data_IF_981965891826
#
_entry.id   IF_981965891826
#
_cell.length_a   1.000
_cell.length_b   1.000
_cell.length_c   1.000
_cell.angle_alpha   90.00
_cell.angle_beta   90.00
_cell.angle_gamma   90.00
#
_symmetry.space_group_name_H-M   'P 1'
#
loop_
_entity.id
_entity.type
_entity.pdbx_description
1 polymer ?
#
# COMPACT_ATOMS: atom_id res chain seq x y z
N UNK A 1 -53.16 -29.77 37.59
CA UNK A 1 -52.56 -29.37 39.31
C UNK A 1 -50.74 -29.54 39.09
N UNK A 2 -50.61 -28.06 39.17
CA UNK A 2 -49.22 -28.17 39.38
C UNK A 2 -48.37 -28.59 40.45
N UNK A 3 -47.08 -29.23 39.66
CA UNK A 3 -46.01 -28.78 39.86
C UNK A 3 -45.31 -30.24 41.44
N UNK A 4 -44.64 -30.60 40.71
CA UNK A 4 -43.42 -31.31 40.75
C UNK A 4 -42.30 -30.61 41.84
N UNK A 5 -42.18 -31.11 42.98
CA UNK A 5 -40.12 -31.55 42.83
C UNK A 5 -39.24 -30.14 43.32
N UNK A 6 -38.99 -30.38 44.49
CA UNK A 6 -37.37 -29.51 45.31
C UNK A 6 -36.33 -30.89 45.15
N UNK A 7 -35.27 -30.02 44.73
CA UNK A 7 -33.61 -30.32 45.40
C UNK A 7 -33.48 -31.61 44.50
N UNK A 8 -31.73 -30.85 44.24
CA UNK A 8 -30.68 -30.08 44.31
C UNK A 8 -29.48 -29.84 43.15
N UNK A 9 -29.37 -28.64 43.46
CA UNK A 9 -28.07 -28.24 42.60
C UNK A 9 -26.94 -28.43 43.22
N UNK A 10 -26.13 -29.07 42.28
CA UNK A 10 -24.70 -29.07 43.25
C UNK A 10 -23.51 -27.94 43.08
N UNK A 11 -22.99 -27.36 44.64
CA UNK A 11 -22.42 -26.39 44.60
C UNK A 11 -21.00 -26.37 43.19
N UNK A 12 -21.25 -24.65 42.83
CA UNK A 12 -20.17 -24.49 41.91
C UNK A 12 -19.56 -24.20 42.70
N UNK A 13 -18.10 -24.57 42.30
CA UNK A 13 -16.99 -24.53 43.00
C UNK A 13 -16.38 -22.99 43.04
N UNK A 14 -16.74 -22.02 42.99
CA UNK A 14 -16.51 -20.58 42.98
C UNK A 14 -15.05 -20.19 42.91
N UNK A 15 -14.27 -20.25 43.83
CA UNK A 15 -13.04 -20.36 44.13
C UNK A 15 -12.33 -20.61 43.26
N UNK A 16 -12.08 -21.91 42.27
CA UNK A 16 -11.46 -22.76 42.04
C UNK A 16 -11.64 -22.04 40.37
N UNK A 17 -12.74 -21.28 39.68
CA UNK A 17 -12.50 -20.65 38.62
C UNK A 17 -12.36 -19.22 38.67
N UNK A 18 -12.45 -18.92 39.47
CA UNK A 18 -11.87 -17.47 40.01
C UNK A 18 -10.08 -17.40 39.81
N UNK A 19 -9.57 -18.40 40.44
CA UNK A 19 -8.05 -18.94 40.28
C UNK A 19 -7.41 -18.60 39.00
N UNK A 20 -8.82 -19.94 38.55
CA UNK A 20 -8.39 -19.91 36.78
C UNK A 20 -8.39 -18.94 36.26
N UNK A 21 -9.27 -17.86 36.06
CA UNK A 21 -9.57 -17.02 35.66
C UNK A 21 -8.41 -15.77 35.79
N UNK A 22 -7.69 -15.71 37.07
CA UNK A 22 -6.77 -15.09 37.58
C UNK A 22 -5.74 -14.93 36.53
N UNK A 23 -5.27 -16.68 36.37
CA UNK A 23 -3.82 -17.07 35.81
C UNK A 23 -4.20 -16.60 34.64
N UNK A 24 -5.84 -16.52 33.99
CA UNK A 24 -5.24 -16.40 32.97
C UNK A 24 -5.62 -14.95 32.43
N UNK A 25 -5.73 -14.19 32.95
CA UNK A 25 -5.93 -12.63 32.68
C UNK A 25 -4.15 -12.26 33.01
N UNK A 26 -3.54 -13.00 33.98
CA UNK A 26 -2.21 -12.76 34.24
C UNK A 26 -1.40 -13.29 33.34
N UNK A 27 -1.58 -14.30 32.60
CA UNK A 27 -0.78 -14.56 31.53
C UNK A 27 -1.46 -13.68 30.11
N UNK A 28 -2.54 -13.30 30.00
CA UNK A 28 -2.81 -12.40 28.83
C UNK A 28 -1.75 -10.89 29.07
N UNK A 29 -1.92 -10.68 30.38
CA UNK A 29 -1.76 -9.43 31.06
C UNK A 29 0.16 -9.20 30.57
N UNK A 30 0.50 -11.01 31.17
CA UNK A 30 2.27 -10.67 30.43
C UNK A 30 2.57 -10.58 28.97
N UNK A 31 1.65 -11.21 28.50
CA UNK A 31 1.65 -11.38 26.89
C UNK A 31 1.72 -10.06 26.34
N UNK A 32 0.70 -9.18 26.98
CA UNK A 32 0.90 -7.76 26.21
C UNK A 32 1.38 -6.79 26.85
N UNK A 33 2.05 -6.73 27.99
CA UNK A 33 3.59 -6.11 28.34
C UNK A 33 4.57 -6.73 27.43
N UNK A 34 5.04 -8.00 27.31
CA UNK A 34 5.66 -7.99 26.02
C UNK A 34 5.16 -7.05 24.69
N UNK A 35 3.60 -7.38 24.07
CA UNK A 35 3.92 -6.55 23.20
C UNK A 35 4.11 -4.99 23.35
N UNK A 36 3.60 -4.46 24.00
CA UNK A 36 4.04 -3.41 24.46
C UNK A 36 5.56 -2.81 24.15
N UNK A 37 6.46 -3.64 24.94
CA UNK A 37 7.65 -3.45 24.92
C UNK A 37 8.12 -3.39 23.78
N UNK A 38 7.78 -4.35 22.87
CA UNK A 38 8.30 -5.00 21.46
C UNK A 38 8.25 -3.51 20.63
N UNK A 39 6.62 -2.85 21.42
CA UNK A 39 6.33 -1.59 20.04
C UNK A 39 6.94 -0.48 20.54
N UNK A 40 7.53 -0.50 22.08
CA UNK A 40 8.45 0.47 22.56
C UNK A 40 9.96 0.60 21.76
N UNK A 41 10.14 -0.43 21.98
CA UNK A 41 11.81 -0.31 21.25
C UNK A 41 11.41 -0.29 19.63
N UNK A 42 10.57 -0.69 18.77
CA UNK A 42 10.34 -0.73 17.26
C UNK A 42 9.98 0.94 16.82
N UNK A 43 9.16 1.80 17.94
CA UNK A 43 8.74 3.14 18.12
C UNK A 43 10.66 3.87 18.10
N UNK A 44 11.51 3.24 19.14
CA UNK A 44 13.07 4.23 19.51
C UNK A 44 13.39 3.89 18.13
N UNK A 45 13.60 2.39 17.02
CA UNK A 45 14.24 2.54 16.30
C UNK A 45 13.43 3.62 14.81
N UNK A 46 12.33 3.52 15.12
CA UNK A 46 11.64 4.21 14.01
C UNK A 46 11.59 6.24 14.62
N UNK A 47 12.39 6.21 15.72
CA UNK A 47 12.80 7.83 15.96
C UNK A 47 14.65 8.23 15.36
N UNK A 48 14.60 6.99 15.87
CA UNK A 48 16.51 7.33 15.66
C UNK A 48 16.67 7.34 13.77
N UNK A 49 15.60 6.58 12.63
CA UNK A 49 15.74 6.74 11.64
C UNK A 49 14.69 7.89 10.96
N UNK A 50 14.05 8.24 11.74
CA UNK A 50 13.74 9.87 11.26
C UNK A 50 14.42 10.83 11.86
N UNK A 51 15.43 10.58 13.07
CA UNK A 51 16.57 11.18 12.96
C UNK A 51 17.46 11.46 11.76
N UNK A 52 17.86 10.23 11.60
CA UNK A 52 19.16 9.86 10.08
C UNK A 52 18.47 10.94 8.78
N UNK A 53 17.15 10.22 8.87
CA UNK A 53 16.38 10.71 7.68
C UNK A 53 16.52 12.27 7.49
N UNK A 54 16.61 12.96 8.65
CA UNK A 54 15.97 14.36 8.95
C UNK A 54 17.91 14.90 8.00
N UNK A 55 18.94 14.23 9.05
CA UNK A 55 20.22 14.73 8.07
C UNK A 55 20.36 14.51 6.96
N UNK A 56 19.84 13.08 6.45
CA UNK A 56 19.92 12.60 5.05
C UNK A 56 19.07 13.59 3.68
N UNK A 57 18.21 14.35 4.49
CA UNK A 57 16.79 15.54 3.59
C UNK A 57 17.65 16.50 3.52
N UNK A 58 18.43 16.84 4.96
CA UNK A 58 19.34 18.29 5.26
C UNK A 58 20.93 17.69 3.83
N UNK A 59 21.22 16.75 3.69
CA UNK A 59 21.92 17.09 2.95
C UNK A 59 21.72 17.08 1.37
N UNK A 60 20.25 16.01 1.17
CA UNK A 60 19.83 16.07 -0.35
C UNK A 60 19.02 17.53 -1.11
N UNK A 61 18.89 18.64 0.60
CA UNK A 61 18.50 20.04 0.17
C UNK A 61 19.53 20.87 0.02
N UNK A 62 20.55 20.38 0.63
CA UNK A 62 21.94 21.30 -0.37
C UNK A 62 22.54 20.44 -1.52
N UNK A 63 22.16 19.68 -1.77
CA UNK A 63 21.82 18.95 -3.69
C UNK A 63 21.56 19.87 -4.23
N UNK A 64 19.86 19.86 -4.00
CA UNK A 64 18.80 20.25 -4.71
C UNK A 64 19.03 21.25 -4.96
N UNK A 65 19.34 22.39 -4.57
CA UNK A 65 20.01 23.45 -4.09
C UNK A 65 20.60 24.27 -5.43
N UNK A 66 21.42 22.70 -5.75
CA UNK A 66 22.30 23.05 -6.91
C UNK A 66 21.67 22.53 -8.53
N UNK A 67 20.80 21.95 -8.48
CA UNK A 67 19.67 21.58 -9.47
C UNK A 67 18.55 21.68 -10.06
N UNK A 68 17.88 22.81 -9.28
CA UNK A 68 16.50 23.67 -10.00
C UNK A 68 16.48 23.92 -11.47
N UNK A 69 15.81 22.79 -12.18
CA UNK A 69 15.80 23.38 -14.04
C UNK A 69 15.48 21.81 -14.43
N UNK A 70 14.18 21.75 -14.29
CA UNK A 70 13.79 20.21 -14.95
C UNK A 70 12.12 20.60 -14.84
N UNK A 71 11.07 20.76 -16.19
CA UNK A 71 10.23 20.74 -16.75
C UNK A 71 9.75 19.03 -16.74
N UNK A 72 8.27 19.55 -16.42
CA UNK A 72 7.54 18.25 -16.68
C UNK A 72 7.37 17.19 -18.11
N UNK A 73 7.24 15.88 -18.43
CA UNK A 73 7.34 15.48 -19.27
C UNK A 73 6.17 15.71 -20.17
N UNK A 74 6.75 15.44 -21.58
CA UNK A 74 5.65 16.12 -22.48
C UNK A 74 4.24 15.19 -23.10
N UNK A 75 4.27 14.01 -22.84
CA UNK A 75 3.55 13.07 -23.36
C UNK A 75 2.00 13.25 -22.36
N UNK A 76 2.15 13.99 -21.46
CA UNK A 76 0.84 13.75 -20.64
C UNK A 76 -0.41 14.84 -21.15
N UNK A 77 0.25 15.77 -22.15
CA UNK A 77 -0.33 16.70 -22.79
C UNK A 77 -0.99 16.07 -24.30
N UNK A 78 0.19 15.47 -24.73
CA UNK A 78 -0.85 14.81 -25.65
C UNK A 78 -1.65 13.54 -25.95
N UNK A 79 -1.74 13.12 -24.84
CA UNK A 79 -3.23 12.31 -24.45
C UNK A 79 -4.31 13.02 -24.30
N UNK A 80 -4.52 14.24 -23.31
CA UNK A 80 -5.54 15.14 -23.52
C UNK A 80 -6.13 15.65 -24.63
N UNK A 81 -5.72 16.28 -25.67
CA UNK A 81 -5.88 16.31 -26.69
C UNK A 81 -6.70 15.42 -27.73
N UNK A 82 -6.02 14.13 -27.82
CA UNK A 82 -6.88 13.25 -28.54
C UNK A 82 -8.45 12.83 -28.00
N UNK A 83 -8.09 12.84 -26.06
CA UNK A 83 -9.53 12.60 -25.67
C UNK A 83 -10.76 13.31 -25.83
N UNK A 84 -10.30 14.85 -26.42
CA UNK A 84 -11.04 15.97 -26.52
C UNK A 84 -11.75 15.77 -27.81
N UNK A 85 -10.96 15.76 -28.80
CA UNK A 85 -11.08 15.20 -30.34
C UNK A 85 -11.97 13.96 -30.14
N UNK A 86 -12.02 13.10 -29.82
CA UNK A 86 -12.82 11.95 -29.51
C UNK A 86 -14.38 12.37 -29.04
N UNK A 87 -14.50 12.92 -28.03
CA UNK A 87 -15.37 13.66 -27.34
C UNK A 87 -16.24 14.72 -28.17
N UNK A 88 -15.61 15.23 -29.30
CA UNK A 88 -16.20 16.22 -30.60
C UNK A 88 -17.16 15.81 -31.05
N UNK A 89 -16.31 14.25 -32.16
CA UNK A 89 -16.64 13.95 -32.86
C UNK A 89 -18.20 13.14 -31.94
N UNK A 90 -18.26 12.30 -31.70
CA UNK A 90 -19.58 11.31 -30.97
C UNK A 90 -20.78 12.85 -30.53
N UNK A 91 -20.42 13.38 -30.18
CA UNK A 91 -21.71 14.78 -30.08
C UNK A 91 -21.88 14.80 -31.37
N UNK A 92 -21.51 15.36 -32.53
CA UNK A 92 -21.79 15.59 -33.50
C UNK A 92 -22.64 14.11 -34.88
N UNK A 93 -22.11 12.95 -34.11
CA UNK A 93 -23.15 11.76 -34.50
C UNK A 93 -24.31 11.91 -33.79
N UNK A 94 -24.23 12.09 -32.66
CA UNK A 94 -25.63 12.32 -32.04
C UNK A 94 -26.97 13.31 -32.17
N UNK A 95 -26.12 14.25 -32.67
CA UNK A 95 -27.26 15.69 -33.50
C UNK A 95 -27.50 14.72 -34.77
N UNK A 96 -26.89 14.31 -35.92
CA UNK A 96 -26.91 13.88 -36.87
C UNK A 96 -28.20 12.85 -36.84
N UNK A 97 -28.11 12.06 -35.48
CA UNK A 97 -29.39 11.00 -35.26
C UNK A 97 -30.45 11.73 -34.92
N UNK A 98 -30.57 12.69 -34.19
CA UNK A 98 -31.73 13.74 -33.65
C UNK A 98 -32.22 14.37 -34.89
N UNK A 99 -32.09 14.38 -36.02
CA UNK A 99 -32.15 15.14 -37.11
C UNK A 99 -32.98 14.20 -37.94
N UNK A 100 -32.36 12.80 -38.00
CA UNK A 100 -32.80 12.13 -39.33
C UNK A 100 -34.17 11.34 -38.18
N UNK A 101 -33.91 10.98 -37.41
CA UNK A 101 -35.07 10.80 -36.61
C UNK A 101 -36.66 11.75 -36.33
N UNK A 102 -36.17 13.01 -36.25
CA UNK A 102 -37.53 13.96 -36.61
C UNK A 102 -38.04 14.18 -38.21
N UNK A 103 -36.83 14.02 -39.28
CA UNK A 103 -37.43 13.94 -40.11
C UNK A 103 -38.19 12.35 -41.11
N UNK A 104 -38.11 11.50 -39.99
CA UNK A 104 -38.93 9.84 -39.88
C UNK A 104 -40.43 10.09 -39.44
N UNK A 105 -40.39 11.08 -38.44
CA UNK A 105 -41.59 11.42 -37.39
C UNK A 105 -42.07 12.00 -38.44
N UNK A 106 -41.86 12.49 -39.08
CA UNK A 106 -42.68 13.98 -40.07
C UNK A 106 -43.20 12.86 -41.50
N UNK A 107 -42.19 12.11 -41.94
CA UNK A 107 -42.97 11.19 -42.67
C UNK A 107 -44.10 10.52 -42.62
N UNK A 108 -43.75 9.78 -41.49
CA UNK A 108 -45.00 8.82 -40.44
C UNK A 108 -46.48 9.68 -41.06
N UNK A 109 -46.21 10.51 -40.49
CA UNK A 109 -47.45 11.60 -40.01
C UNK A 109 -48.47 11.90 -41.06
N UNK A 110 -47.30 12.02 -42.38
CA UNK A 110 -47.58 12.50 -43.78
C UNK A 110 -48.32 10.96 -44.28
N UNK A 111 -48.15 9.78 -44.07
CA UNK A 111 -48.89 8.83 -44.78
C UNK A 111 -49.67 8.15 -43.86
N UNK A 112 -49.73 8.51 -42.40
CA UNK A 112 -51.01 8.66 -41.27
C UNK A 112 -51.92 9.52 -42.30
N UNK A 113 -52.08 10.59 -42.60
CA UNK A 113 -53.09 11.43 -42.77
C UNK A 113 -53.64 10.86 -44.38
N UNK A 114 -52.73 10.54 -45.34
CA UNK A 114 -53.19 9.71 -46.42
C UNK A 114 -53.85 8.52 -46.52
N UNK A 115 -53.63 7.80 -45.33
CA UNK A 115 -54.66 6.57 -45.16
C UNK A 115 -55.86 7.07 -44.60
N UNK A 116 -55.93 8.19 -43.59
CA UNK A 116 -57.17 8.71 -43.40
C UNK A 116 -58.35 9.31 -44.63
N UNK A 117 -57.39 9.92 -45.20
CA UNK A 117 -58.12 10.58 -46.56
C UNK A 117 -58.52 9.19 -47.23
N UNK A 118 -58.10 8.53 -47.37
CA UNK A 118 -58.64 7.48 -47.93
C UNK A 118 -59.57 6.07 -47.70
N UNK A 119 -59.71 6.33 -46.37
CA UNK A 119 -60.71 5.75 -45.34
C UNK A 119 -61.91 6.24 -45.89
N UNK A 120 -61.70 7.78 -45.79
CA UNK A 120 -63.19 8.70 -45.69
C UNK A 120 -63.58 8.71 -47.09
N UNK A 121 -62.61 8.09 -48.11
CA UNK A 121 -63.55 8.15 -49.17
C UNK A 121 -63.85 6.89 -49.76
N UNK A 122 -63.42 5.96 -49.38
CA UNK A 122 -64.15 4.80 -49.23
C UNK A 122 -65.92 4.65 -48.19
N UNK A 123 -65.70 5.42 -46.98
CA UNK A 123 -66.92 4.98 -46.74
C UNK A 123 -67.66 6.64 -47.49
N UNK A 124 -67.90 7.17 -47.61
CA UNK A 124 -68.51 8.44 -49.05
C UNK A 124 -68.78 7.46 -50.04
N UNK A 125 -67.93 6.66 -50.74
CA UNK A 125 -68.50 5.67 -51.58
C UNK A 125 -69.94 4.61 -51.54
N UNK A 126 -69.34 4.08 -49.93
CA UNK A 126 -70.25 3.23 -49.52
C UNK A 126 -71.92 3.81 -49.08
N UNK A 127 -71.75 5.13 -48.45
CA UNK A 127 -73.33 5.92 -48.51
C UNK A 127 -73.70 6.44 -49.84
N UNK A 128 -72.84 6.48 -50.78
CA UNK A 128 -73.56 6.97 -51.70
C UNK A 128 -74.15 6.15 -52.89
N UNK A 129 -73.29 4.50 -52.97
CA UNK A 129 -73.76 3.97 -53.66
C UNK A 129 -74.85 3.26 -53.14
N UNK A 130 -75.28 3.42 -51.78
CA UNK A 130 -76.71 2.68 -51.41
C UNK A 130 -76.39 0.83 -50.78
N UNK A 131 -74.91 0.99 -50.97
CA UNK A 131 -74.71 -0.67 -50.94
C UNK A 131 -74.75 -1.52 -49.44
N UNK A 132 -75.59 -0.79 -48.43
CA UNK A 132 -75.50 -1.20 -47.18
C UNK A 132 -77.04 -1.52 -46.74
N UNK A 133 -77.76 -1.17 -47.59
CA UNK A 133 -79.63 -1.21 -47.27
C UNK A 133 -80.34 -2.11 -47.40
N UNK A 134 -80.97 -2.67 -49.39
CA UNK A 134 -81.92 -2.93 -49.77
C UNK A 134 -82.51 -4.35 -49.95
N UNK A 135 -82.31 -5.52 -48.78
CA UNK A 135 -83.11 -6.55 -48.83
C UNK A 135 -84.72 -6.22 -48.50
N UNK A 136 -85.54 -5.90 -49.57
CA UNK A 136 -86.88 -6.07 -49.49
C UNK A 136 -87.66 -6.00 -50.98
N UNK A 137 -88.01 -7.02 -51.36
CA UNK A 137 -89.14 -7.85 -51.95
C UNK A 137 -89.90 -6.92 -53.02
N UNK A 138 -89.89 -7.16 -54.07
CA UNK A 138 -90.77 -7.27 -54.93
C UNK A 138 -92.04 -8.60 -55.26
N UNK A 139 -93.17 -8.75 -55.67
CA UNK A 139 -94.07 -10.17 -56.13
C UNK A 139 -93.98 -9.83 -57.33
N UNK A 140 -92.96 -10.15 -58.60
CA UNK A 140 -93.38 -10.20 -59.49
C UNK A 140 -92.36 -10.88 -60.20
N UNK A 141 -92.31 -11.94 -60.53
CA UNK A 141 -91.07 -13.35 -61.12
C UNK A 141 -90.49 -13.09 -62.17
N UNK A 142 -90.63 -12.09 -62.96
CA UNK A 142 -89.55 -12.34 -64.36
C UNK A 142 -88.57 -12.84 -64.57
N UNK A 143 -87.85 -13.77 -65.79
CA UNK A 143 -86.45 -14.23 -65.70
C UNK A 143 -86.27 -13.79 -65.05
N UNK A 144 -85.71 -12.46 -65.21
CA UNK A 144 -84.67 -11.13 -64.95
C UNK A 144 -85.04 -11.22 -62.89
N UNK A 145 -85.62 -11.95 -61.88
CA UNK A 145 -85.87 -11.81 -60.91
C UNK A 145 -85.31 -13.18 -60.22
N UNK A 146 -85.34 -14.07 -61.03
CA UNK A 146 -84.86 -15.55 -60.92
C UNK A 146 -83.57 -15.56 -60.84
N UNK A 147 -83.10 -14.95 -62.21
CA UNK A 147 -81.71 -15.13 -62.55
C UNK A 147 -80.90 -14.12 -61.42
N UNK A 148 -81.35 -13.12 -60.77
CA UNK A 148 -81.26 -12.18 -60.13
C UNK A 148 -81.17 -12.91 -58.85
N UNK A 149 -82.48 -13.74 -57.89
CA UNK A 149 -82.16 -14.84 -57.06
C UNK A 149 -80.87 -15.96 -57.00
N UNK A 150 -80.53 -16.53 -58.33
CA UNK A 150 -79.54 -17.07 -58.29
C UNK A 150 -78.16 -16.66 -58.10
N UNK A 151 -78.48 -15.27 -58.99
CA UNK A 151 -76.83 -14.66 -58.55
C UNK A 151 -76.71 -14.15 -57.24
N UNK A 152 -77.54 -13.51 -56.79
CA UNK A 152 -77.65 -13.81 -55.51
C UNK A 152 -77.22 -14.90 -54.35
N UNK A 153 -77.53 -15.48 -55.03
CA UNK A 153 -77.16 -17.18 -54.29
C UNK A 153 -75.74 -17.64 -54.93
N UNK A 154 -75.46 -17.62 -55.85
CA UNK A 154 -73.73 -17.40 -56.08
C UNK A 154 -73.45 -16.13 -55.48
N UNK A 155 -73.54 -15.14 -55.18
CA UNK A 155 -72.86 -14.13 -54.09
C UNK A 155 -73.08 -14.28 -53.13
N UNK A 156 -73.65 -15.07 -52.17
CA UNK A 156 -73.67 -15.11 -51.35
C UNK A 156 -72.91 -17.04 -50.69
N UNK A 157 -72.92 -17.76 -51.78
CA UNK A 157 -71.56 -18.44 -52.00
C UNK A 157 -70.21 -17.88 -52.16
N UNK A 158 -70.02 -17.36 -53.29
CA UNK A 158 -68.84 -16.00 -53.27
C UNK A 158 -68.38 -15.93 -51.34
N UNK A 159 -69.29 -15.06 -51.12
CA UNK A 159 -69.29 -14.28 -49.75
C UNK A 159 -68.85 -15.48 -48.61
N UNK A 160 -69.61 -16.21 -48.25
CA UNK A 160 -69.55 -17.52 -47.51
C UNK A 160 -67.74 -18.15 -47.65
N UNK A 161 -67.64 -18.54 -48.98
CA UNK A 161 -66.03 -18.80 -49.53
C UNK A 161 -64.84 -17.84 -49.16
N UNK A 162 -65.36 -16.55 -48.91
CA UNK A 162 -64.71 -15.33 -49.02
C UNK A 162 -64.21 -15.04 -47.22
N UNK A 163 -65.38 -15.47 -46.12
CA UNK A 163 -65.20 -15.17 -44.96
C UNK A 163 -64.77 -16.38 -44.36
N UNK A 164 -64.72 -17.93 -45.17
CA UNK A 164 -63.76 -18.53 -44.80
C UNK A 164 -62.45 -18.92 -45.17
N UNK A 165 -62.12 -17.91 -46.13
CA UNK A 165 -60.80 -17.56 -46.74
C UNK A 165 -60.38 -16.97 -45.37
N UNK A 166 -60.95 -15.47 -44.98
CA UNK A 166 -60.48 -14.59 -43.96
C UNK A 166 -60.28 -15.46 -42.98
N UNK A 167 -61.19 -16.31 -42.54
CA UNK A 167 -60.99 -17.38 -40.90
C UNK A 167 -59.85 -17.62 -41.31
N UNK A 168 -59.28 -18.32 -41.79
CA UNK A 168 -57.98 -19.11 -42.61
C UNK A 168 -56.68 -18.18 -43.18
N UNK A 169 -57.10 -16.79 -42.91
CA UNK A 169 -55.75 -15.77 -42.87
C UNK A 169 -55.71 -15.35 -41.57
N UNK A 170 -57.08 -15.13 -40.80
CA UNK A 170 -56.30 -14.73 -39.46
C UNK A 170 -56.00 -15.67 -38.66
N UNK A 171 -56.18 -17.27 -39.10
CA UNK A 171 -55.72 -18.11 -38.40
C UNK A 171 -53.76 -17.88 -38.69
N UNK A 172 -53.61 -17.76 -39.83
CA UNK A 172 -52.08 -17.68 -40.12
C UNK A 172 -51.45 -16.77 -39.74
N UNK A 173 -52.24 -15.69 -39.58
CA UNK A 173 -51.81 -14.27 -39.35
C UNK A 173 -51.47 -14.79 -37.73
N UNK A 174 -52.08 -15.14 -37.06
CA UNK A 174 -51.76 -15.43 -35.59
C UNK A 174 -50.98 -15.96 -35.29
N UNK A 175 -50.83 -17.18 -36.40
CA UNK A 175 -48.99 -18.52 -36.01
C UNK A 175 -48.14 -17.22 -36.47
N UNK A 176 -48.55 -16.23 -37.37
CA UNK A 176 -46.94 -15.92 -37.84
C UNK A 176 -46.53 -14.83 -36.53
N UNK A 177 -47.57 -14.12 -35.94
CA UNK A 177 -47.21 -12.71 -35.33
C UNK A 177 -46.70 -13.59 -33.58
N UNK A 178 -47.11 -14.93 -33.15
CA UNK A 178 -46.71 -15.78 -32.49
C UNK A 178 -45.26 -16.08 -32.37
N UNK A 179 -45.24 -16.86 -34.00
CA UNK A 179 -44.18 -17.37 -33.96
C UNK A 179 -42.88 -15.92 -34.01
N UNK A 180 -43.16 -14.62 -34.57
CA UNK A 180 -42.40 -13.34 -34.74
C UNK A 180 -42.35 -12.84 -33.45
N UNK A 181 -42.93 -12.93 -32.18
CA UNK A 181 -43.13 -12.95 -30.99
C UNK A 181 -41.94 -14.03 -30.26
N UNK A 182 -41.88 -15.16 -30.55
CA UNK A 182 -40.70 -16.05 -30.19
C UNK A 182 -39.55 -16.07 -30.78
N UNK A 183 -39.63 -15.80 -32.09
CA UNK A 183 -37.76 -15.64 -32.50
C UNK A 183 -37.80 -14.12 -31.97
N UNK A 184 -38.29 -13.38 -31.77
CA UNK A 184 -37.90 -11.37 -31.12
C UNK A 184 -37.53 -12.10 -29.45
N UNK A 185 -38.20 -12.96 -28.68
CA UNK A 185 -37.48 -13.27 -27.54
C UNK A 185 -36.30 -13.97 -27.73
N UNK A 186 -36.35 -14.80 -28.64
CA UNK A 186 -34.84 -15.47 -28.88
C UNK A 186 -33.92 -14.45 -29.41
N UNK A 187 -33.78 -13.69 -30.02
CA UNK A 187 -33.02 -12.42 -30.50
C UNK A 187 -32.45 -12.17 -29.10
N UNK A 188 -33.71 -11.56 -28.11
CA UNK A 188 -32.82 -10.88 -26.94
C UNK A 188 -32.07 -11.37 -25.96
N UNK A 189 -32.74 -12.90 -26.15
CA UNK A 189 -32.00 -13.71 -25.06
C UNK A 189 -30.85 -13.74 -25.60
N UNK A 190 -30.51 -13.95 -27.03
CA UNK A 190 -29.13 -14.21 -27.89
C UNK A 190 -27.87 -13.05 -27.39
N UNK A 191 -29.26 -11.73 -27.76
CA UNK A 191 -27.84 -10.66 -27.42
C UNK A 191 -27.73 -10.66 -25.64
N UNK A 192 -28.08 -11.00 -24.93
CA UNK A 192 -27.98 -10.87 -23.48
C UNK A 192 -26.88 -11.59 -23.21
N UNK A 193 -26.90 -12.99 -24.09
CA UNK A 193 -26.22 -13.94 -23.25
C UNK A 193 -24.59 -13.35 -24.55
N UNK A 194 -24.94 -12.93 -25.53
CA UNK A 194 -23.51 -12.28 -26.33
C UNK A 194 -23.02 -11.18 -25.33
N UNK A 195 -23.67 -10.05 -24.76
CA UNK A 195 -22.94 -9.33 -23.63
C UNK A 195 -22.55 -10.23 -22.52
N UNK A 196 -23.05 -10.62 -22.11
CA UNK A 196 -22.21 -11.71 -20.66
C UNK A 196 -21.21 -11.95 -21.09
N UNK A 197 -21.27 -12.68 -21.99
CA UNK A 197 -19.95 -13.25 -23.10
C UNK A 197 -18.48 -12.37 -22.94
N UNK A 198 -19.29 -10.99 -23.44
CA UNK A 198 -18.38 -9.91 -24.04
C UNK A 198 -17.82 -9.37 -22.64
N UNK A 199 -18.81 -9.04 -21.89
CA UNK A 199 -18.07 -9.05 -20.11
C UNK A 199 -17.74 -10.19 -19.61
N UNK A 200 -17.64 -11.12 -19.27
CA UNK A 200 -16.91 -12.67 -18.69
C UNK A 200 -16.07 -12.76 -19.25
N UNK A 201 -15.76 -12.41 -20.71
CA UNK A 201 -14.23 -12.54 -21.46
C UNK A 201 -13.35 -11.11 -20.81
N UNK A 202 -14.05 -10.11 -21.03
CA UNK A 202 -13.62 -8.83 -20.68
C UNK A 202 -13.02 -8.65 -18.92
N UNK A 203 -13.43 -9.39 -18.13
CA UNK A 203 -13.48 -9.84 -16.68
C UNK A 203 -12.04 -10.77 -16.70
N UNK A 204 -12.26 -11.42 -17.57
CA UNK A 204 -10.81 -12.48 -17.75
C UNK A 204 -9.83 -11.90 -18.29
N UNK A 205 -10.06 -11.44 -19.37
CA UNK A 205 -8.53 -10.99 -19.82
C UNK A 205 -7.62 -9.81 -18.55
N UNK A 206 -8.44 -9.21 -17.75
CA UNK A 206 -8.14 -8.15 -16.87
C UNK A 206 -7.67 -9.27 -15.42
N UNK A 207 -8.48 -10.06 -15.32
CA UNK A 207 -7.41 -11.49 -14.41
C UNK A 207 -6.31 -11.98 -15.06
N UNK A 208 -5.98 -11.79 -16.53
CA UNK A 208 -4.92 -12.69 -17.19
C UNK A 208 -3.41 -11.32 -16.77
N UNK A 209 -4.44 -10.41 -16.51
CA UNK A 209 -3.33 -9.25 -16.58
C UNK A 209 -3.26 -8.59 -14.91
N UNK A 210 -3.71 -9.24 -14.07
CA UNK A 210 -3.56 -9.21 -12.57
C UNK A 210 -2.49 -10.09 -12.42
N UNK A 211 -2.62 -11.71 -12.79
CA UNK A 211 -1.77 -12.95 -12.62
C UNK A 211 -0.21 -12.55 -13.29
N UNK A 212 -0.38 -11.89 -14.25
CA UNK A 212 0.66 -11.44 -14.75
C UNK A 212 1.41 -10.74 -14.03
N UNK A 213 1.13 -9.24 -13.27
CA UNK A 213 1.42 -8.08 -12.82
C UNK A 213 1.68 -9.09 -11.31
N UNK A 214 1.12 -9.81 -10.87
CA UNK A 214 1.55 -10.43 -9.64
C UNK A 214 2.70 -11.70 -9.58
N UNK A 215 2.99 -11.98 -11.04
CA UNK A 215 4.08 -12.90 -11.16
C UNK A 215 5.27 -12.16 -11.47
N UNK A 216 4.89 -10.76 -11.88
CA UNK A 216 6.44 -9.79 -12.38
C UNK A 216 6.97 -9.50 -10.87
N UNK A 217 5.86 -8.83 -9.93
CA UNK A 217 5.64 -8.52 -8.08
C UNK A 217 6.61 -10.10 -7.89
N UNK A 218 6.40 -10.76 -7.73
CA UNK A 218 6.60 -12.44 -6.98
C UNK A 218 8.03 -12.54 -7.27
N UNK A 219 8.25 -12.44 -8.81
CA UNK A 219 9.68 -12.51 -9.21
C UNK A 219 10.77 -11.34 -8.71
N UNK A 220 10.23 -10.58 -8.63
CA UNK A 220 11.03 -9.05 -7.69
C UNK A 220 11.60 -9.41 -6.36
N UNK A 221 10.21 -9.85 -5.52
CA UNK A 221 10.64 -10.31 -3.79
C UNK A 221 10.99 -11.40 -4.20
N UNK A 222 11.42 -12.51 -4.92
CA UNK A 222 12.37 -13.67 -5.20
C UNK A 222 13.33 -13.34 -5.33
N UNK A 223 13.53 -12.02 -6.25
CA UNK A 223 15.24 -11.51 -6.45
C UNK A 223 15.50 -10.73 -5.21
N UNK A 224 14.68 -9.83 -4.15
CA UNK A 224 14.88 -9.56 -3.57
C UNK A 224 14.79 -10.59 -2.17
N UNK A 225 14.72 -11.73 -2.42
CA UNK A 225 14.73 -12.40 -0.92
C UNK A 225 15.96 -13.35 -1.16
N UNK A 226 16.30 -13.42 -2.39
CA UNK A 226 17.85 -14.36 -2.64
C UNK A 226 18.91 -12.73 -2.41
N UNK A 227 18.74 -11.86 -2.60
CA UNK A 227 19.51 -10.44 -2.35
C UNK A 227 19.83 -10.59 -0.86
N UNK A 228 18.69 -10.74 -0.46
CA UNK A 228 18.26 -10.96 1.27
C UNK A 228 19.39 -12.14 2.25
N UNK A 229 19.07 -13.21 1.13
CA UNK A 229 19.78 -14.54 2.07
C UNK A 229 21.18 -14.33 1.70
N UNK A 230 21.66 -13.85 0.64
CA UNK A 230 23.30 -13.23 -0.11
C UNK A 230 23.92 -12.68 1.00
N UNK A 231 23.28 -11.65 1.21
CA UNK A 231 23.62 -10.62 2.38
C UNK A 231 23.54 -11.03 4.27
N UNK A 232 22.41 -11.88 4.52
CA UNK A 232 22.56 -13.03 5.73
C UNK A 232 24.06 -13.85 5.45
N UNK A 233 23.78 -14.74 4.54
CA UNK A 233 24.78 -15.76 4.24
C UNK A 233 26.14 -15.33 4.43
N UNK A 234 26.29 -14.05 3.54
CA UNK A 234 27.61 -13.23 3.66
C UNK A 234 27.74 -12.58 5.35
N UNK A 235 27.23 -12.60 6.03
CA UNK A 235 26.56 -12.16 7.38
C UNK A 235 27.00 -13.08 7.90
N UNK A 236 26.70 -14.61 7.97
CA UNK A 236 26.98 -15.68 8.88
C UNK A 236 28.77 -16.05 8.23
N UNK A 237 29.18 -15.72 7.16
CA UNK A 237 30.06 -16.32 6.83
C UNK A 237 31.41 -15.34 6.99
N UNK A 238 31.33 -13.93 6.95
CA UNK A 238 31.74 -13.12 7.50
C UNK A 238 31.87 -12.83 9.09
N UNK A 239 32.49 -13.15 9.70
CA UNK A 239 32.63 -13.00 11.08
C UNK A 239 32.78 -11.47 11.20
N UNK A 240 31.44 -11.02 12.03
CA UNK A 240 30.74 -9.80 11.76
C UNK A 240 31.72 -8.67 13.14
N UNK A 241 32.24 -9.44 14.07
CA UNK A 241 33.26 -8.35 14.38
C UNK A 241 34.42 -7.81 13.18
N UNK A 242 34.91 -7.86 12.33
CA UNK A 242 35.28 -7.16 11.62
C UNK A 242 35.15 -5.81 11.44
N UNK A 243 33.81 -5.14 11.44
CA UNK A 243 33.30 -4.16 10.78
C UNK A 243 33.31 -3.31 12.30
N UNK A 244 33.04 -3.85 13.52
CA UNK A 244 32.66 -3.29 14.50
C UNK A 244 34.23 -2.77 14.78
N UNK A 245 34.90 -3.96 14.65
CA UNK A 245 36.65 -3.38 15.34
C UNK A 245 37.46 -2.85 14.29
N UNK A 246 36.83 -2.26 12.91
CA UNK A 246 37.77 -1.73 12.39
C UNK A 246 36.77 -0.16 12.64
N UNK A 247 35.72 -0.06 12.89
CA UNK A 247 35.06 1.27 12.97
C UNK A 247 35.45 1.50 14.57
N UNK A 248 35.47 0.50 15.36
CA UNK A 248 36.62 0.68 17.09
C UNK A 248 37.90 1.26 16.84
N UNK A 249 38.53 0.75 16.17
CA UNK A 249 39.98 0.94 15.08
C UNK A 249 40.03 2.47 15.03
N UNK A 250 39.12 2.39 13.94
CA UNK A 250 39.18 4.10 13.62
C UNK A 250 38.74 5.29 14.46
N UNK A 251 38.06 4.90 15.82
CA UNK A 251 37.58 5.77 16.83
C UNK A 251 39.21 5.81 17.73
N UNK A 252 39.91 4.80 17.83
CA UNK A 252 40.51 5.03 18.43
C UNK A 252 41.50 5.80 18.21
N UNK A 253 41.83 5.70 16.41
CA UNK A 253 42.69 6.76 15.96
C UNK A 253 42.59 8.22 15.98
N UNK A 254 40.91 8.30 15.61
CA UNK A 254 40.29 9.81 15.18
C UNK A 254 40.67 10.03 16.80
N UNK A 255 39.97 9.41 18.14
CA UNK A 255 40.52 10.27 19.52
C UNK A 255 41.97 9.94 19.91
N UNK A 256 42.80 9.44 19.12
CA UNK A 256 44.63 9.96 19.09
C UNK A 256 44.77 11.10 18.76
N UNK A 257 44.27 11.55 17.60
CA UNK A 257 44.21 12.84 16.37
C UNK A 257 43.73 14.00 17.44
N UNK A 258 42.61 13.82 17.92
CA UNK A 258 42.18 14.75 18.53
C UNK A 258 43.25 15.22 19.77
N UNK A 259 43.55 14.41 20.46
CA UNK A 259 44.35 14.48 21.18
C UNK A 259 46.01 15.02 21.24
N UNK A 260 45.91 15.14 20.19
CA UNK A 260 47.49 15.18 19.55
C UNK A 260 47.19 16.82 18.99
N UNK A 261 46.08 17.13 18.30
CA UNK A 261 45.74 18.41 18.33
C UNK A 261 45.49 19.19 19.06
N UNK A 262 44.89 18.81 20.46
CA UNK A 262 44.96 19.49 21.84
C UNK A 262 46.10 19.92 22.28
N UNK A 263 46.72 19.34 22.29
CA UNK A 263 47.97 18.99 22.69
C UNK A 263 49.38 20.42 21.80
N UNK A 264 48.64 20.56 20.50
CA UNK A 264 49.64 21.36 19.48
C UNK A 264 48.41 22.70 19.94
N UNK A 265 47.45 23.04 20.18
CA UNK A 265 46.20 23.81 20.43
C UNK A 265 47.32 24.66 21.95
N UNK A 266 47.59 23.60 22.87
CA UNK A 266 47.94 24.45 24.35
C UNK A 266 49.55 24.57 23.96
N UNK A 267 50.42 24.16 23.23
CA UNK A 267 51.67 24.60 23.26
C UNK A 267 51.52 26.47 22.34
N UNK A 268 50.37 26.58 21.08
CA UNK A 268 49.95 27.65 20.65
C UNK A 268 49.57 28.48 21.57
N UNK A 269 48.88 28.67 22.38
CA UNK A 269 48.60 29.60 23.57
C UNK A 269 49.28 29.59 24.31
N UNK A 270 50.30 29.16 24.99
CA UNK A 270 51.74 28.76 25.60
C UNK A 270 52.51 29.74 25.10
N UNK A 271 52.21 29.70 23.91
CA UNK A 271 53.51 30.37 22.95
C UNK A 271 53.07 31.73 23.14
N UNK A 272 51.90 32.12 22.61
CA UNK A 272 51.11 33.54 22.07
C UNK A 272 50.97 33.84 23.25
N UNK A 273 51.15 33.33 24.89
CA UNK A 273 51.03 33.86 25.81
C UNK A 273 52.79 34.69 26.60
N UNK A 274 53.45 33.83 26.01
CA UNK A 274 55.08 34.16 26.32
C UNK A 274 55.34 35.35 25.46
N UNK A 275 54.97 35.49 23.99
CA UNK A 275 55.38 36.55 22.76
C UNK A 275 54.07 37.84 23.50
N UNK A 276 53.07 37.34 24.33
CA UNK A 276 52.03 38.85 24.49
C UNK A 276 53.15 39.78 25.88
N UNK A 277 53.62 38.13 27.00
CA UNK A 277 54.33 38.76 27.86
C UNK A 277 55.63 39.78 27.48
N UNK A 278 55.95 38.98 26.51
CA UNK A 278 57.41 39.81 25.79
C UNK A 278 56.80 41.29 24.95
N UNK A 279 56.13 41.01 24.57
CA UNK A 279 55.29 42.58 23.96
C UNK A 279 55.46 43.61 25.28
N UNK A 280 54.53 43.03 25.87
CA UNK A 280 54.36 43.86 27.21
C UNK A 280 55.64 44.52 27.95
N UNK A 281 56.72 43.59 28.19
CA UNK A 281 58.14 43.71 28.42
C UNK A 281 58.53 44.90 27.66
N UNK A 282 58.69 45.12 26.31
CA UNK A 282 59.56 45.66 25.31
C UNK A 282 58.83 46.91 25.28
N UNK A 283 57.13 46.94 26.07
CA UNK A 283 56.52 48.40 25.37
C UNK A 283 56.76 49.59 26.47
N UNK A 284 56.61 48.62 28.26
CA UNK A 284 57.27 49.17 29.15
C UNK A 284 58.76 49.58 29.18
N UNK A 285 59.68 48.99 28.56
CA UNK A 285 60.66 49.30 28.40
C UNK A 285 60.86 51.09 27.77
N UNK A 286 60.11 50.73 26.29
CA UNK A 286 59.60 52.05 25.12
C UNK A 286 59.87 52.72 26.42
N UNK A 287 58.44 52.68 27.15
CA UNK A 287 57.36 53.86 27.93
C UNK A 287 58.73 54.65 28.81
N UNK A 288 59.32 53.52 29.51
CA UNK A 288 60.55 54.02 30.70
C UNK A 288 61.66 54.98 29.56
N UNK A 289 62.10 54.17 28.52
CA UNK A 289 63.52 54.98 27.79
C UNK A 289 62.57 56.65 27.26
N UNK A 290 61.30 56.48 26.59
CA UNK A 290 60.37 57.93 26.33
C UNK A 290 60.51 58.63 27.02
N UNK A 291 59.67 58.30 28.56
CA UNK A 291 59.75 59.21 29.71
C UNK A 291 60.99 59.84 29.95
N UNK A 292 62.38 58.86 30.29
CA UNK A 292 63.44 59.30 30.46
C UNK A 292 64.19 60.45 29.39
N UNK A 293 63.96 60.20 27.83
CA UNK A 293 63.95 61.20 27.11
C UNK A 293 63.43 62.42 27.23
N UNK A 294 62.03 62.22 27.62
CA UNK A 294 61.21 63.72 27.94
C UNK A 294 61.75 64.45 29.19
N UNK A 295 62.21 63.76 30.40
CA UNK A 295 62.95 64.34 31.64
C UNK A 295 64.52 65.01 31.29
N UNK A 296 64.93 64.45 30.73
CA UNK A 296 65.83 65.29 29.94
C UNK A 296 66.09 66.29 28.93
N UNK A 297 64.62 66.32 28.48
CA UNK A 297 64.38 67.19 27.32
C UNK A 297 64.97 66.71 25.84
N UNK A 298 65.82 65.92 25.88
CA UNK A 298 66.64 65.27 24.77
C UNK A 298 65.45 64.39 23.65
N UNK A 299 64.29 64.41 24.28
CA UNK A 299 63.36 63.98 23.06
C UNK A 299 62.71 64.59 21.86
N UNK A 300 63.22 65.90 21.75
CA UNK A 300 62.83 66.38 20.27
C UNK A 300 64.49 66.70 19.57
N UNK A 301 65.92 66.59 20.35
CA UNK A 301 66.97 66.44 19.78
C UNK A 301 67.32 65.38 19.80
N UNK A 302 66.85 63.99 19.78
CA UNK A 302 66.70 62.30 19.99
C UNK A 302 65.93 62.49 18.06
N UNK A 303 64.78 62.99 18.21
CA UNK A 303 64.18 62.35 17.02
C UNK A 303 64.13 63.57 16.05
N UNK A 304 65.10 64.48 16.16
CA UNK A 304 65.53 65.58 14.83
C UNK A 304 66.86 64.65 14.45
N UNK A 305 67.87 63.85 15.15
CA UNK A 305 68.91 62.95 15.04
C UNK A 305 68.75 61.98 14.21
N UNK A 306 67.64 61.15 14.55
CA UNK A 306 66.91 59.89 13.67
C UNK A 306 66.50 60.42 12.34
N UNK A 307 66.19 61.59 11.92
CA UNK A 307 65.44 61.93 10.43
C UNK A 307 66.53 62.29 9.77
N UNK A 308 67.93 62.57 10.13
CA UNK A 308 68.86 64.00 9.83
C UNK A 308 70.38 62.00 9.68
N UNK A 309 70.33 60.98 10.38
CA UNK A 309 71.32 60.25 10.05
C UNK A 309 71.43 59.49 8.76
N UNK A 310 72.59 59.62 7.78
CA UNK A 310 72.89 58.78 6.87
C UNK A 310 72.87 57.27 7.50
N UNK A 311 71.98 56.20 7.42
CA UNK A 311 71.99 55.21 7.26
C UNK A 311 73.37 54.13 6.65
N UNK A 312 73.87 53.61 7.72
CA UNK A 312 74.89 52.61 8.09
C UNK A 312 74.37 51.48 8.73
N UNK A 313 74.16 50.53 7.92
CA UNK A 313 73.50 49.16 8.04
C UNK A 313 74.29 48.63 10.19
N UNK A 314 74.00 48.24 10.89
CA UNK A 314 73.91 47.58 12.05
C UNK A 314 72.60 46.23 11.33
N UNK A 315 73.43 45.14 12.19
CA UNK A 315 72.95 43.98 11.85
C UNK A 315 71.70 43.69 11.94
N UNK A 316 70.40 44.94 12.06
CA UNK A 316 68.72 44.52 12.30
C UNK A 316 68.06 46.12 12.06
N UNK A 317 68.45 46.47 10.69
CA UNK A 317 67.30 47.84 10.55
C UNK A 317 65.80 47.34 10.65
N UNK A 318 65.44 47.38 11.87
CA UNK A 318 63.95 47.89 12.39
C UNK A 318 63.78 48.93 13.79
N UNK A 319 63.55 50.42 14.02
CA UNK A 319 63.73 49.97 15.04
C UNK A 319 62.60 49.50 15.79
N UNK A 320 62.98 50.06 17.40
CA UNK A 320 62.12 48.66 18.28
C UNK A 320 60.67 48.89 18.11
N UNK A 321 59.70 49.82 17.41
CA UNK A 321 58.28 49.70 16.92
C UNK A 321 58.55 48.61 15.70
N UNK A 322 59.21 48.52 15.11
CA UNK A 322 59.27 46.88 13.58
C UNK A 322 59.21 45.76 14.67
N UNK A 323 60.18 45.96 15.75
CA UNK A 323 60.35 44.74 16.57
C UNK A 323 58.95 44.35 17.01
N UNK A 324 58.26 45.31 17.39
CA UNK A 324 56.58 45.16 18.23
C UNK A 324 55.52 44.69 17.19
N UNK A 325 56.22 45.46 15.91
CA UNK A 325 55.13 45.39 14.79
C UNK A 325 55.21 43.88 14.13
N UNK A 326 55.80 43.39 13.82
CA UNK A 326 57.06 41.98 13.08
C UNK A 326 56.34 41.21 14.70
N UNK A 327 56.49 41.35 15.74
CA UNK A 327 55.53 40.32 16.93
C UNK A 327 54.59 40.41 17.04
N UNK A 328 54.17 41.48 16.82
CA UNK A 328 52.58 41.38 16.42
C UNK A 328 51.59 40.90 15.73
N UNK A 329 52.09 41.13 14.25
CA UNK A 329 51.72 40.63 13.30
C UNK A 329 52.46 38.74 13.13
N UNK A 330 53.06 38.21 13.96
CA UNK A 330 53.16 36.64 14.31
C UNK A 330 52.24 36.24 15.36
N UNK A 331 51.80 37.08 16.38
CA UNK A 331 50.57 36.61 17.36
C UNK A 331 49.59 36.66 16.73
N UNK A 332 49.08 37.55 15.63
CA UNK A 332 48.31 37.61 14.53
C UNK A 332 48.03 36.34 13.78
N UNK A 333 49.49 35.84 13.19
CA UNK A 333 49.82 34.32 12.33
C UNK A 333 49.17 33.58 13.39
N UNK A 334 49.35 33.66 14.62
CA UNK A 334 49.27 32.19 16.19
C UNK A 334 47.77 31.99 16.15
N UNK A 335 47.26 33.44 16.27
CA UNK A 335 45.37 33.36 15.97
C UNK A 335 44.91 32.45 15.39
N UNK A 336 45.11 33.16 14.13
CA UNK A 336 44.76 32.80 12.97
C UNK A 336 45.21 31.06 12.82
N UNK A 337 46.06 30.50 13.15
CA UNK A 337 46.33 29.35 13.16
C UNK A 337 45.63 28.40 13.96
N UNK A 338 45.66 28.99 15.09
CA UNK A 338 44.87 28.33 16.52
C UNK A 338 43.38 28.46 16.35
N UNK A 339 42.44 29.49 15.20
CA UNK A 339 41.71 29.61 15.10
C UNK A 339 40.93 28.40 14.11
N UNK A 340 42.15 28.10 13.18
CA UNK A 340 41.74 27.20 12.05
C UNK A 340 42.22 25.76 12.91
N UNK A 341 42.77 25.52 13.99
CA UNK A 341 42.80 24.22 14.69
C UNK A 341 41.47 23.97 16.01
N UNK A 342 41.32 24.85 15.93
CA UNK A 342 39.71 25.01 16.51
C UNK A 342 38.31 24.30 15.63
N UNK A 343 38.79 25.10 14.41
CA UNK A 343 37.24 24.64 13.52
C UNK A 343 38.25 22.74 13.11
N UNK A 344 39.01 22.32 12.71
CA UNK A 344 39.45 21.08 12.68
C UNK A 344 39.06 20.63 13.67
N UNK A 345 39.05 20.60 15.20
CA UNK A 345 38.67 20.16 16.02
C UNK A 345 37.61 19.53 16.22
N UNK A 346 36.68 20.73 16.11
CA UNK A 346 35.05 20.85 15.97
C UNK A 346 34.87 19.39 15.00
N UNK A 347 34.96 19.69 13.71
CA UNK A 347 35.13 18.70 12.74
C UNK A 347 35.40 17.32 13.08
N UNK A 348 36.50 17.10 13.73
CA UNK A 348 37.14 15.83 14.24
C UNK A 348 36.15 15.36 15.31
N UNK A 349 35.34 16.01 16.21
CA UNK A 349 34.69 15.70 17.34
C UNK A 349 33.34 15.26 16.60
N UNK A 350 32.65 15.75 15.63
CA UNK A 350 31.47 15.80 15.01
C UNK A 350 31.75 14.21 14.17
N UNK A 351 32.97 14.13 13.85
CA UNK A 351 33.19 12.73 13.17
C UNK A 351 33.24 11.85 13.89
N UNK A 352 33.31 11.80 15.11
CA UNK A 352 33.84 10.82 16.31
C UNK A 352 32.68 10.40 17.00
N UNK A 353 31.90 11.80 17.31
CA UNK A 353 30.26 11.81 17.80
C UNK A 353 29.21 11.05 16.50
N UNK A 354 29.53 11.08 15.88
CA UNK A 354 28.68 10.32 14.51
C UNK A 354 29.21 8.53 14.18
N UNK A 355 30.94 8.84 14.49
CA UNK A 355 30.98 7.06 14.71
C UNK A 355 30.80 6.41 15.97
N UNK A 356 30.87 7.11 16.88
CA UNK A 356 30.14 6.72 17.79
C UNK A 356 28.42 6.36 18.06
N UNK A 357 27.74 6.75 17.87
CA UNK A 357 26.66 6.64 16.87
C UNK A 357 26.27 5.44 16.22
N UNK A 358 27.25 5.24 14.90
CA UNK A 358 27.12 4.46 14.09
C UNK A 358 27.58 2.74 15.22
N UNK A 359 28.73 2.77 15.61
CA UNK A 359 28.52 1.37 16.71
C UNK A 359 27.82 0.94 17.54
N UNK A 360 27.49 2.21 17.97
CA UNK A 360 25.88 2.02 19.35
C UNK A 360 25.08 1.76 18.23
N UNK A 361 24.20 2.42 17.25
CA UNK A 361 23.03 1.59 16.27
C UNK A 361 23.56 -0.02 15.87
N UNK A 362 24.88 0.07 15.25
CA UNK A 362 24.93 -1.21 15.13
C UNK A 362 25.20 -2.01 16.04
N UNK A 363 25.59 -1.66 17.05
CA UNK A 363 25.54 -2.71 18.41
C UNK A 363 24.16 -3.20 18.56
N UNK A 364 23.15 -2.15 19.38
CA UNK A 364 22.03 -2.56 19.06
C UNK A 364 21.43 -3.55 18.20
N UNK A 365 21.55 -2.99 16.58
CA UNK A 365 20.81 -3.31 15.68
C UNK A 365 21.41 -5.72 15.86
N UNK A 366 22.84 -5.40 15.87
CA UNK A 366 23.17 -6.89 16.48
C UNK A 366 22.39 -7.33 17.43
N UNK A 367 22.11 -6.86 18.96
CA UNK A 367 21.21 -7.53 19.93
C UNK A 367 20.31 -7.63 19.79
N UNK A 368 19.91 -6.90 18.41
CA UNK A 368 17.94 -7.16 18.42
C UNK A 368 18.19 -7.85 17.71
N UNK A 369 18.93 -8.40 16.65
CA UNK A 369 19.16 -9.26 15.65
C UNK A 369 19.36 -10.65 16.13
N UNK A 370 19.80 -10.61 17.25
CA UNK A 370 20.54 -11.97 18.07
C UNK A 370 18.82 -12.49 18.76
N UNK A 371 18.17 -11.36 19.46
CA UNK A 371 17.12 -12.09 19.60
C UNK A 371 16.00 -12.31 19.20
N UNK A 372 16.02 -12.07 17.68
CA UNK A 372 14.87 -12.23 16.82
C UNK A 372 15.42 -13.74 16.17
N UNK A 373 16.97 -14.00 16.47
CA UNK A 373 16.78 -15.18 15.42
C UNK A 373 16.55 -16.09 16.58
N UNK A 374 16.79 -15.84 18.19
CA UNK A 374 17.06 -17.13 19.08
C UNK A 374 15.61 -17.18 19.02
N UNK A 375 14.47 -16.02 18.98
CA UNK A 375 12.61 -16.47 19.21
C UNK A 375 12.59 -16.99 17.95
N UNK A 376 13.33 -16.89 16.25
CA UNK A 376 12.73 -17.72 15.56
C UNK A 376 12.87 -19.06 15.30
N UNK A 377 14.11 -19.14 16.00
CA UNK A 377 15.02 -20.82 16.18
C UNK A 377 13.58 -21.48 17.01
N UNK A 378 13.54 -20.58 18.35
CA UNK A 378 12.48 -21.26 19.64
C UNK A 378 11.24 -21.72 19.04
N UNK A 379 10.60 -20.70 17.83
CA UNK A 379 9.72 -20.78 17.33
C UNK A 379 9.13 -21.95 16.28
N UNK A 380 10.53 -22.10 15.47
CA UNK A 380 10.40 -23.29 14.51
C UNK A 380 10.68 -24.42 15.06
N UNK A 381 11.52 -24.54 16.68
CA UNK A 381 11.35 -25.97 17.27
C UNK A 381 10.18 -26.04 17.49
N UNK A 382 9.09 -24.94 17.60
CA UNK A 382 8.26 -25.55 18.83
C UNK A 382 6.84 -25.70 17.71
N UNK A 383 7.20 -25.03 16.33
CA UNK A 383 6.18 -25.52 15.72
C UNK A 383 6.55 -26.84 14.68
N UNK A 384 7.33 -27.53 14.93
CA UNK A 384 7.98 -28.85 14.79
C UNK A 384 7.17 -29.93 15.90
N UNK A 385 7.46 -29.42 17.12
CA UNK A 385 6.77 -30.26 18.22
C UNK A 385 5.93 -30.24 18.24
N UNK A 386 4.93 -29.13 17.52
CA UNK A 386 3.37 -28.63 17.18
C UNK A 386 3.17 -29.87 16.67
N UNK A 387 3.71 -30.08 15.20
CA UNK A 387 3.69 -31.09 14.10
C UNK A 387 3.84 -32.09 14.21
N UNK A 388 4.47 -32.53 15.26
CA UNK A 388 4.37 -33.88 15.75
C UNK A 388 3.48 -34.26 16.54
N UNK A 389 3.42 -33.56 17.71
CA UNK A 389 1.79 -34.23 18.16
C UNK A 389 0.67 -34.20 17.97
N UNK A 390 0.66 -33.26 16.68
CA UNK A 390 -0.52 -33.56 15.76
C UNK A 390 -0.53 -34.62 15.33
N UNK A 391 0.30 -34.73 14.67
CA UNK A 391 0.42 -36.51 13.94
C UNK A 391 0.10 -37.64 14.78
N UNK A 392 0.90 -37.44 16.09
CA UNK A 392 0.83 -38.48 17.24
C UNK A 392 -0.77 -38.67 17.78
N UNK A 393 -1.45 -37.44 17.47
CA UNK A 393 -2.81 -37.41 18.46
C UNK A 393 -3.64 -37.57 17.18
N UNK A 394 -3.45 -37.89 15.52
CA UNK A 394 -4.23 -38.22 14.52
C UNK A 394 -4.27 -39.67 14.58
N UNK A 395 -2.93 -40.40 15.13
CA UNK A 395 -2.55 -41.76 15.09
C UNK A 395 -3.29 -42.42 16.17
N UNK A 396 -3.42 -41.65 17.74
CA UNK A 396 -4.49 -42.25 18.60
C UNK A 396 -5.95 -42.31 17.99
N UNK A 397 -6.27 -41.10 17.82
CA UNK A 397 -7.31 -41.12 17.06
C UNK A 397 -7.81 -42.32 16.01
N UNK A 398 -7.06 -42.39 15.37
CA UNK A 398 -7.33 -43.20 14.34
C UNK A 398 -7.21 -44.76 14.95
N UNK A 399 -6.41 -45.21 15.91
CA UNK A 399 -6.62 -46.51 16.71
C UNK A 399 -7.86 -46.55 17.45
N UNK A 400 -8.12 -45.51 18.41
CA UNK A 400 -9.44 -45.47 18.83
C UNK A 400 -10.24 -45.84 18.30
N UNK A 401 -11.00 -45.18 16.60
CA UNK A 401 -11.45 -45.57 15.39
C UNK A 401 -11.79 -47.22 15.42
N UNK A 402 -10.30 -47.46 15.29
CA UNK A 402 -10.39 -49.47 14.44
C UNK A 402 -11.14 -49.75 16.00
N UNK A 403 -10.35 -49.54 17.10
CA UNK A 403 -10.32 -50.05 18.20
C UNK A 403 -12.17 -50.21 18.62
N UNK A 404 -12.96 -48.80 18.41
CA UNK A 404 -14.01 -49.02 18.38
C UNK A 404 -15.03 -49.70 17.09
N UNK A 405 -14.54 -49.62 15.88
CA UNK A 405 -15.05 -50.80 14.81
C UNK A 405 -14.99 -51.50 15.29
N UNK A 406 -13.70 -52.35 15.68
CA UNK A 406 -13.18 -54.15 16.08
C UNK A 406 -14.34 -54.21 17.38
N UNK A 407 -14.78 -53.51 17.93
CA UNK A 407 -15.31 -53.54 19.39
C UNK A 407 -16.91 -53.60 18.69
N UNK A 408 -17.48 -53.15 17.96
CA UNK A 408 -18.74 -52.78 17.08
C UNK A 408 -18.93 -54.49 16.28
N UNK A 409 -17.91 -55.12 15.63
CA UNK A 409 -17.63 -56.24 15.17
C UNK A 409 -18.16 -57.35 15.90
N UNK A 410 -17.44 -56.89 17.01
CA UNK A 410 -17.30 -58.40 18.18
C UNK A 410 -18.50 -58.50 18.81
N UNK A 411 -19.08 -57.17 19.16
CA UNK A 411 -20.18 -56.85 19.49
C UNK A 411 -21.36 -57.48 18.46
N UNK A 412 -21.32 -57.29 17.68
CA UNK A 412 -22.48 -57.65 16.52
C UNK A 412 -21.93 -59.19 16.50
N UNK A 413 -20.61 -60.04 16.41
CA UNK A 413 -20.49 -61.38 16.40
C UNK A 413 -21.39 -62.09 17.65
N UNK A 414 -21.18 -61.46 19.23
CA UNK A 414 -21.83 -62.22 20.14
C UNK A 414 -23.43 -61.65 20.30
N UNK A 415 -23.73 -61.00 19.41
CA UNK A 415 -25.10 -61.03 19.36
C UNK A 415 -25.83 -61.92 18.05
N UNK A 416 -24.64 -62.32 17.53
CA UNK A 416 -24.99 -63.43 16.65
C UNK A 416 -24.50 -65.03 17.04
N UNK A 417 -24.59 -65.00 18.29
CA UNK A 417 -24.25 -66.27 19.04
C UNK A 417 -24.95 -66.31 20.25
N UNK A 418 -25.68 -65.01 20.91
CA UNK A 418 -26.31 -65.35 21.69
C UNK A 418 -27.81 -65.66 21.16
N UNK A 419 -28.22 -67.24 20.55
CA UNK A 419 -29.00 -67.81 20.83
C UNK A 419 -29.86 -67.55 22.77
N UNK A 420 -30.91 -67.49 22.78
CA UNK A 420 -31.57 -67.23 23.93
C UNK A 420 -31.38 -68.45 25.12
N UNK A 421 -30.55 -68.25 25.85
CA UNK A 421 -30.32 -68.56 27.32
C UNK A 421 -29.40 -67.94 27.90
N UNK A 422 -30.21 -68.10 29.41
CA UNK A 422 -29.74 -67.37 31.02
C UNK A 422 -29.44 -66.08 31.01
N UNK A 423 -30.20 -65.46 31.63
CA UNK A 423 -30.80 -64.75 32.45
C UNK A 423 -30.04 -65.26 33.70
N UNK A 424 -28.63 -64.11 33.75
CA UNK A 424 -27.67 -64.55 35.21
C UNK A 424 -26.93 -63.10 34.98
N UNK A 425 -26.93 -62.92 36.49
CA UNK A 425 -25.98 -61.76 37.14
C UNK A 425 -25.86 -60.64 36.45
N UNK A 426 -26.39 -59.16 37.03
CA UNK A 426 -26.27 -58.41 37.00
C UNK A 426 -25.19 -58.52 38.12
N UNK A 427 -23.99 -57.73 37.92
CA UNK A 427 -23.06 -57.34 38.75
C UNK A 427 -22.17 -56.14 37.91
N UNK A 428 -22.69 -55.22 39.12
CA UNK A 428 -22.21 -53.71 38.69
C UNK A 428 -20.78 -53.86 39.22
N UNK A 429 -19.81 -52.95 38.17
CA UNK A 429 -18.67 -52.65 38.08
C UNK A 429 -18.15 -51.32 37.71
N UNK A 430 -18.69 -50.87 39.09
CA UNK A 430 -17.99 -49.61 39.26
C UNK A 430 -16.26 -49.53 38.95
N UNK A 431 -15.79 -48.67 37.73
CA UNK A 431 -14.54 -48.58 37.24
C UNK A 431 -14.34 -47.30 36.81
N UNK A 432 -13.64 -47.21 38.26
CA UNK A 432 -12.65 -45.94 38.96
C UNK A 432 -12.29 -45.30 38.38
N UNK A 433 -12.58 -44.05 38.43
CA UNK A 433 -12.10 -42.80 37.36
C UNK A 433 -10.28 -42.97 37.73
N UNK A 434 -9.34 -43.50 37.78
CA UNK A 434 -8.07 -43.49 37.71
C UNK A 434 -7.66 -41.95 36.81
N UNK A 435 -8.04 -40.91 37.44
CA UNK A 435 -5.93 -39.45 37.42
C UNK A 435 -4.84 -40.29 37.73
N UNK A 436 -4.87 -40.24 36.53
CA UNK A 436 -3.13 -40.16 36.38
C UNK A 436 -2.46 -39.41 35.42
N UNK A 437 -2.39 -37.98 35.73
CA UNK A 437 -0.76 -37.02 35.66
C UNK A 437 -0.61 -36.81 34.18
#
# INVERSE_FOLDING_TARGET
FFFATYKMVLPFDEGNDLEKRCRYLEKQLELRNEELKDAMEERKVLDELATVNSMTVRKLEMERNITKGGVLPEDALDKICRMENLLKMEKHKCELAMKEQKLQAITIRKQEKVIEQLTQRMETMEKETGWVGTKTKAPFQSQAQTEAKNRIGELQLIVARLEEEQKTHKQIERKKTLLIETLSKELDAKKKLEEDYYQSNNSLKLKDREIRDLKEELKILKRIEAKKDKVITGLECGKDDSAIRCLEGDKRYLQAEVAKHLDVRRQYERTMKNQQARIEQLEARLNNISMTLKDMKLDKEVSAAMQGAPVVPPPMEGGYEQVVDLQQRHIDSLRNALQLKEALLEEKDINLEALEKKVDIMTHSRAAEQRVYGDRKYRGENDNIRKGLDTQTGNFKAQVDRLKQENAKIRAARGYYSGPTMRAARVDFEADAGDTL
#
